data_IF_861725053096
#
_entry.id   IF_861725053096
#
_cell.length_a   1.000
_cell.length_b   1.000
_cell.length_c   1.000
_cell.angle_alpha   90.00
_cell.angle_beta   90.00
_cell.angle_gamma   90.00
#
_symmetry.space_group_name_H-M   'P 1'
#
loop_
_entity.id
_entity.type
_entity.pdbx_description
1 polymer ?
#
# COMPACT_ATOMS: atom_id res chain seq x y z
N UNK A 1 -8.52 -6.34 27.49
CA UNK A 1 -8.01 -6.16 25.96
C UNK A 1 -6.57 -6.36 25.76
N UNK A 2 -5.67 -5.58 26.32
CA UNK A 2 -4.16 -5.44 26.41
C UNK A 2 -3.70 -6.65 26.22
N UNK A 3 -3.84 -7.68 27.05
CA UNK A 3 -3.13 -9.16 27.25
C UNK A 3 -3.90 -9.63 25.93
N UNK A 4 -4.56 -9.31 25.21
CA UNK A 4 -5.00 -9.64 23.85
C UNK A 4 -3.94 -9.11 23.14
N UNK A 5 -4.31 -8.33 22.95
CA UNK A 5 -3.46 -7.22 21.85
C UNK A 5 -2.00 -7.69 22.14
N UNK A 6 -1.21 -8.02 23.06
CA UNK A 6 0.02 -8.10 23.36
C UNK A 6 0.41 -9.74 22.76
N UNK A 7 -0.42 -10.59 22.64
CA UNK A 7 -0.38 -11.80 22.50
C UNK A 7 -0.27 -12.23 20.79
N UNK A 8 -1.37 -11.52 20.25
CA UNK A 8 -1.81 -11.36 18.55
C UNK A 8 -2.30 -10.27 18.10
N UNK A 9 -1.00 -9.40 18.35
CA UNK A 9 -0.75 -8.31 17.63
C UNK A 9 -1.16 -7.79 16.82
N UNK A 10 -0.78 -9.12 15.28
CA UNK A 10 -0.83 -9.69 13.77
C UNK A 10 -2.53 -9.52 13.65
N UNK A 11 -3.46 -10.26 14.18
CA UNK A 11 -4.82 -10.08 14.40
C UNK A 11 -5.04 -9.32 14.81
N UNK A 12 -5.19 -8.27 16.06
CA UNK A 12 -5.52 -7.14 16.52
C UNK A 12 -4.98 -6.03 15.57
N UNK A 13 -4.02 -5.76 15.19
CA UNK A 13 -3.63 -4.94 13.71
C UNK A 13 -4.92 -5.21 12.69
N UNK A 14 -5.16 -6.39 12.24
CA UNK A 14 -6.25 -6.47 11.13
C UNK A 14 -7.47 -6.54 11.73
N UNK A 15 -7.70 -6.59 12.35
CA UNK A 15 -9.51 -6.33 13.55
C UNK A 15 -9.75 -4.60 13.26
N UNK A 16 -8.26 -4.08 14.25
CA UNK A 16 -8.68 -2.32 14.22
C UNK A 16 -8.45 -1.90 12.86
N UNK A 17 -7.41 -2.20 12.18
CA UNK A 17 -7.01 -1.46 10.70
C UNK A 17 -8.69 -1.34 10.11
N UNK A 18 -9.49 -2.62 9.41
CA UNK A 18 -10.52 -2.85 9.35
C UNK A 18 -11.59 -1.71 10.39
N UNK A 19 -12.17 -2.20 11.25
CA UNK A 19 -12.97 -1.78 12.16
C UNK A 19 -13.01 -0.41 11.93
N UNK A 20 -11.75 0.60 12.10
CA UNK A 20 -11.78 2.00 12.27
C UNK A 20 -11.76 2.58 10.72
N UNK A 21 -11.43 1.44 9.82
CA UNK A 21 -11.91 2.23 8.27
C UNK A 21 -12.62 2.55 8.47
N UNK A 22 -13.63 1.20 7.80
CA UNK A 22 -14.59 1.27 7.85
C UNK A 22 -16.10 2.01 8.66
N UNK A 23 -15.73 2.13 10.25
CA UNK A 23 -16.44 3.12 10.62
C UNK A 23 -16.15 4.65 10.57
N UNK A 24 -15.17 4.78 9.89
CA UNK A 24 -15.23 6.33 9.73
C UNK A 24 -15.33 6.80 7.97
N UNK A 25 -15.29 5.74 7.11
CA UNK A 25 -15.85 5.56 6.17
C UNK A 25 -17.69 5.66 5.68
N UNK A 26 -18.36 5.00 7.29
CA UNK A 26 -19.41 4.89 6.65
C UNK A 26 -20.45 6.45 6.83
N UNK A 27 -19.99 7.52 7.50
CA UNK A 27 -20.70 8.79 6.97
C UNK A 27 -20.13 9.16 5.63
N UNK A 28 -19.20 9.22 5.06
CA UNK A 28 -19.04 9.42 3.34
C UNK A 28 -19.95 8.29 2.07
N UNK A 29 -19.71 7.18 2.70
CA UNK A 29 -20.32 5.94 2.01
C UNK A 29 -22.28 6.22 1.98
N UNK A 30 -22.13 6.93 3.27
CA UNK A 30 -24.00 6.75 3.43
C UNK A 30 -24.70 8.32 2.81
N UNK A 31 -23.39 9.00 2.86
CA UNK A 31 -24.25 10.33 2.43
C UNK A 31 -24.01 10.47 0.71
N UNK A 32 -24.64 11.85 0.35
CA UNK A 32 -24.78 11.85 -1.51
C UNK A 32 -24.06 11.55 -2.44
N UNK A 33 -21.67 11.50 -1.61
CA UNK A 33 -20.97 10.51 -2.16
C UNK A 33 -21.34 9.30 -2.80
N UNK A 34 -22.30 8.47 -2.03
CA UNK A 34 -22.00 7.17 -2.31
C UNK A 34 -23.91 6.65 -2.13
N UNK A 35 -24.07 6.11 -1.37
CA UNK A 35 -25.27 5.54 -1.37
C UNK A 35 -26.86 6.43 -1.28
N UNK A 36 -26.55 8.01 -1.04
CA UNK A 36 -27.57 9.24 -0.88
C UNK A 36 -28.33 8.80 0.91
N UNK A 37 -28.20 7.93 1.30
CA UNK A 37 -29.10 7.47 2.46
C UNK A 37 -29.14 8.78 3.33
N UNK A 38 -27.63 9.54 3.61
CA UNK A 38 -28.06 10.84 4.55
C UNK A 38 -27.73 11.83 3.36
N UNK A 39 -28.58 12.81 3.67
CA UNK A 39 -28.95 14.26 2.65
C UNK A 39 -27.93 15.11 2.93
N UNK A 40 -26.95 14.58 3.15
CA UNK A 40 -25.51 15.70 3.06
C UNK A 40 -24.02 15.46 2.11
N UNK A 41 -23.77 15.98 1.22
CA UNK A 41 -22.05 15.95 0.66
C UNK A 41 -20.91 16.09 1.47
N UNK A 42 -19.91 15.61 1.11
CA UNK A 42 -18.56 16.30 1.96
C UNK A 42 -18.35 17.36 0.75
N UNK A 43 -17.47 18.25 1.27
CA UNK A 43 -17.06 19.75 0.75
C UNK A 43 -16.01 18.98 -0.26
N UNK A 44 -15.96 19.54 -1.45
CA UNK A 44 -14.88 18.99 -2.48
C UNK A 44 -13.37 20.08 -2.18
N UNK A 45 -12.09 19.43 -1.96
CA UNK A 45 -11.14 20.08 -1.42
C UNK A 45 -9.59 19.94 -2.46
N UNK A 46 -9.78 20.71 -3.43
CA UNK A 46 -8.70 20.62 -4.35
C UNK A 46 -9.56 19.51 -5.52
N UNK A 47 -10.52 20.09 -5.84
CA UNK A 47 -11.67 19.23 -6.72
C UNK A 47 -11.91 17.85 -6.34
N UNK A 48 -11.94 17.45 -5.04
CA UNK A 48 -11.88 16.21 -4.67
C UNK A 48 -12.62 15.84 -3.82
N UNK A 49 -13.92 14.69 -2.91
CA UNK A 49 -14.41 14.95 -1.69
C UNK A 49 -13.40 13.98 -1.42
N UNK A 50 -13.07 13.56 -1.64
CA UNK A 50 -12.00 11.84 -1.13
C UNK A 50 -10.75 12.90 0.02
N UNK A 51 -10.70 13.66 0.12
CA UNK A 51 -9.69 14.18 1.17
C UNK A 51 -10.20 14.56 2.34
N UNK A 52 -11.70 14.58 2.60
CA UNK A 52 -12.87 14.74 4.34
C UNK A 52 -13.59 13.75 3.94
N UNK A 53 -13.62 12.57 2.94
CA UNK A 53 -14.66 11.81 2.82
C UNK A 53 -13.28 10.51 2.88
N UNK A 54 -12.65 10.15 2.12
CA UNK A 54 -11.91 8.76 2.38
C UNK A 54 -10.73 8.76 3.20
N UNK A 55 -9.82 10.04 3.05
CA UNK A 55 -8.75 10.06 4.33
C UNK A 55 -8.62 9.94 5.52
N UNK A 56 -9.90 10.34 5.97
CA UNK A 56 -9.56 9.99 7.68
C UNK A 56 -9.93 8.29 7.81
N UNK A 57 -10.73 7.55 7.32
CA UNK A 57 -10.74 5.98 7.20
C UNK A 57 -9.17 6.18 6.69
N UNK A 58 -8.09 6.04 5.94
CA UNK A 58 -7.42 6.05 5.58
C UNK A 58 -6.45 6.22 6.46
N UNK A 59 -6.42 7.31 7.14
CA UNK A 59 -5.63 7.69 8.51
C UNK A 59 -5.91 6.75 9.59
N UNK A 60 -7.00 6.19 10.07
CA UNK A 60 -7.50 5.69 11.30
C UNK A 60 -7.31 4.52 11.26
N UNK A 61 -7.45 3.57 10.00
CA UNK A 61 -7.30 2.09 9.82
C UNK A 61 -5.73 2.10 9.67
N UNK A 62 -4.72 1.46 8.51
CA UNK A 62 -3.51 1.11 8.95
C UNK A 62 -2.25 1.91 10.00
N UNK A 63 -2.45 2.92 9.90
CA UNK A 63 -1.28 3.78 10.21
C UNK A 63 -1.58 4.06 12.25
N UNK A 64 -2.37 4.64 12.48
CA UNK A 64 -3.44 4.50 13.47
C UNK A 64 -3.54 3.27 14.45
N UNK A 65 -4.08 1.51 13.40
CA UNK A 65 -4.35 0.89 14.63
C UNK A 65 -2.85 0.05 14.86
N UNK A 66 -1.71 0.52 13.52
CA UNK A 66 -0.31 -0.04 14.00
C UNK A 66 -0.07 0.89 15.36
N UNK A 67 0.41 2.34 15.52
CA UNK A 67 0.21 2.67 16.14
C UNK A 67 -0.26 2.23 17.52
N UNK A 68 -1.41 2.39 17.92
CA UNK A 68 -2.27 1.57 19.00
C UNK A 68 -1.61 0.20 19.02
N UNK A 69 -1.79 -0.86 18.93
CA UNK A 69 -0.95 -2.00 18.70
C UNK A 69 0.41 -1.71 19.35
N UNK A 70 1.06 -1.57 18.44
CA UNK A 70 2.94 -1.01 18.78
C UNK A 70 3.09 -0.48 20.04
N UNK A 71 1.94 0.54 20.76
CA UNK A 71 1.87 1.25 22.10
C UNK A 71 1.59 0.68 23.15
N UNK A 72 0.40 -0.38 22.96
CA UNK A 72 -0.18 -1.32 24.14
C UNK A 72 0.90 -2.40 24.33
N UNK A 73 1.54 -2.98 23.10
CA UNK A 73 2.41 -4.37 23.38
C UNK A 73 3.50 -4.17 23.69
N UNK A 74 4.31 -2.91 22.91
CA UNK A 74 5.97 -2.68 23.15
C UNK A 74 6.37 -1.25 23.83
N UNK A 75 5.38 -0.53 24.13
CA UNK A 75 5.22 0.78 25.04
C UNK A 75 5.89 1.70 24.26
N UNK A 76 6.19 3.00 25.02
CA UNK A 76 6.67 4.49 24.21
C UNK A 76 8.19 3.71 23.46
N UNK A 77 8.68 2.93 24.03
CA UNK A 77 10.02 2.42 23.13
C UNK A 77 10.04 2.17 21.98
N UNK A 78 8.97 1.15 21.74
CA UNK A 78 8.13 0.41 20.71
C UNK A 78 7.80 1.57 19.48
N UNK A 79 6.94 2.63 19.72
CA UNK A 79 6.52 3.39 19.18
C UNK A 79 7.98 4.25 18.92
N UNK A 80 8.54 4.59 19.24
CA UNK A 80 9.76 5.25 18.85
C UNK A 80 11.17 4.68 18.12
N UNK A 81 10.81 3.09 18.34
CA UNK A 81 11.77 2.51 17.36
C UNK A 81 10.99 2.11 15.82
N UNK A 82 9.68 2.35 16.17
CA UNK A 82 8.70 2.08 14.76
C UNK A 82 8.25 3.42 13.68
N UNK A 83 8.48 4.47 14.62
CA UNK A 83 8.93 5.17 13.95
C UNK A 83 10.29 6.23 13.23
N UNK A 84 11.41 5.75 14.39
CA UNK A 84 12.44 5.52 13.55
C UNK A 84 12.58 4.54 12.33
N UNK A 85 11.90 3.77 11.97
CA UNK A 85 11.96 3.21 10.75
C UNK A 85 11.60 3.92 9.70
N UNK A 86 10.64 4.93 9.54
CA UNK A 86 9.48 5.56 8.90
C UNK A 86 10.79 6.52 7.85
N UNK A 87 11.91 6.18 8.43
CA UNK A 87 12.47 7.72 7.73
C UNK A 87 13.74 7.31 7.35
N UNK A 88 13.83 6.19 6.72
CA UNK A 88 14.77 5.41 5.97
C UNK A 88 15.43 5.32 4.42
N UNK A 89 15.49 6.86 4.12
CA UNK A 89 15.91 7.47 3.21
C UNK A 89 17.32 6.93 2.38
N UNK A 90 17.99 6.54 3.48
CA UNK A 90 18.98 6.52 2.38
C UNK A 90 19.46 4.62 2.00
N UNK A 91 19.11 4.67 0.78
CA UNK A 91 18.95 3.47 -0.29
C UNK A 91 19.40 3.81 -1.36
N UNK A 92 20.03 3.03 -2.30
CA UNK A 92 20.52 2.86 -3.51
C UNK A 92 20.02 3.93 -4.22
N UNK A 93 19.88 4.73 -5.02
CA UNK A 93 19.78 5.88 -6.39
C UNK A 93 18.64 5.19 -7.41
N UNK A 94 19.13 3.76 -7.58
CA UNK A 94 18.71 2.99 -8.71
C UNK A 94 17.21 2.33 -8.11
N UNK A 95 17.25 2.55 -7.04
CA UNK A 95 15.91 2.09 -6.76
C UNK A 95 14.74 2.89 -6.48
N UNK A 96 15.13 4.55 -6.55
CA UNK A 96 14.56 5.63 -6.58
C UNK A 96 13.98 5.88 -7.98
N UNK A 97 14.97 5.44 -8.79
CA UNK A 97 14.72 5.29 -10.30
C UNK A 97 13.85 4.24 -10.79
N UNK A 98 14.04 2.91 -10.42
CA UNK A 98 13.22 1.58 -10.57
C UNK A 98 11.83 2.61 -10.26
N UNK A 99 11.29 2.96 -9.17
CA UNK A 99 10.28 3.06 -8.36
C UNK A 99 9.70 4.17 -9.12
N UNK A 100 10.39 5.34 -9.25
CA UNK A 100 9.71 7.04 -10.25
C UNK A 100 9.49 6.68 -11.51
N UNK A 101 10.15 5.64 -12.13
CA UNK A 101 10.16 5.95 -13.59
C UNK A 101 9.57 4.66 -14.34
N UNK A 102 10.03 3.32 -13.04
CA UNK A 102 9.89 1.76 -13.58
C UNK A 102 8.25 1.50 -14.05
N UNK A 103 7.19 2.10 -12.56
CA UNK A 103 6.27 2.11 -12.83
C UNK A 103 5.54 2.81 -13.82
N UNK A 104 5.64 4.11 -13.79
CA UNK A 104 5.36 4.67 -15.60
C UNK A 104 5.62 3.89 -16.18
N UNK A 105 6.58 3.50 -16.68
CA UNK A 105 7.27 2.61 -17.72
C UNK A 105 6.57 1.53 -17.78
N UNK A 106 5.87 0.67 -16.94
CA UNK A 106 5.40 -0.69 -16.93
C UNK A 106 3.72 0.11 -17.02
N UNK A 107 3.48 0.59 -16.89
CA UNK A 107 2.16 1.16 -17.26
C UNK A 107 1.79 1.72 -18.34
N UNK A 108 2.14 2.64 -18.88
CA UNK A 108 2.69 3.12 -20.42
C UNK A 108 3.09 2.03 -21.68
N UNK A 109 4.13 1.06 -21.24
CA UNK A 109 4.00 -0.24 -22.14
C UNK A 109 2.87 -1.04 -22.19
N UNK A 110 2.04 -1.16 -21.19
CA UNK A 110 1.11 -2.36 -20.96
C UNK A 110 -0.38 -1.10 -21.67
N UNK A 111 -0.45 -0.04 -21.61
CA UNK A 111 -1.08 0.80 -21.97
C UNK A 111 -1.10 0.68 -23.73
N UNK A 112 -0.15 0.80 -24.25
CA UNK A 112 0.29 1.07 -25.47
C UNK A 112 0.14 -0.30 -26.19
N UNK A 113 0.19 -0.97 -25.76
CA UNK A 113 -0.60 -2.82 -25.91
C UNK A 113 -1.40 -3.06 -25.75
N UNK A 114 -2.21 -2.63 -25.65
CA UNK A 114 -4.06 -2.47 -25.20
C UNK A 114 -4.43 -1.40 -26.16
N UNK A 115 -4.38 0.15 -26.18
CA UNK A 115 -4.40 1.25 -27.37
C UNK A 115 -3.88 1.09 -28.69
N UNK A 116 -3.48 -0.04 -29.33
CA UNK A 116 -3.08 -0.32 -30.84
C UNK A 116 -1.83 0.54 -30.67
N UNK A 117 -1.04 0.84 -29.83
CA UNK A 117 0.19 1.49 -30.60
C UNK A 117 -0.35 3.42 -30.10
N UNK A 118 -1.93 3.45 -30.16
CA UNK A 118 -2.15 4.85 -29.47
C UNK A 118 -2.10 5.59 -28.55
N UNK A 119 -1.44 6.58 -28.48
CA UNK A 119 -0.49 7.29 -27.29
C UNK A 119 -0.11 8.94 -27.89
N UNK A 120 -0.69 9.94 -26.91
CA UNK A 120 -0.70 11.05 -26.61
C UNK A 120 0.56 11.49 -25.72
N UNK A 121 1.09 12.45 -26.42
CA UNK A 121 1.97 13.32 -25.28
C UNK A 121 1.31 13.89 -24.27
N UNK A 122 1.32 14.09 -22.67
CA UNK A 122 0.71 14.60 -22.15
C UNK A 122 0.79 16.31 -21.93
N UNK A 123 -0.38 16.83 -21.73
CA UNK A 123 -0.22 18.73 -21.78
C UNK A 123 0.96 18.88 -20.33
N UNK A 124 1.25 19.82 -20.77
CA UNK A 124 2.59 20.87 -19.88
C UNK A 124 1.71 20.99 -18.28
N UNK A 125 0.02 21.24 -18.41
CA UNK A 125 -0.53 21.10 -17.67
C UNK A 125 -0.42 20.03 -16.22
N UNK A 126 -0.28 18.89 -17.14
CA UNK A 126 -0.41 17.75 -16.48
C UNK A 126 1.43 17.39 -16.18
N UNK A 127 2.56 18.00 -16.86
CA UNK A 127 3.69 17.37 -16.72
C UNK A 127 3.77 18.37 -15.40
N UNK A 128 3.33 19.82 -15.21
CA UNK A 128 3.44 20.77 -13.83
C UNK A 128 2.76 19.88 -12.75
N UNK A 129 1.53 19.33 -12.69
CA UNK A 129 0.94 19.10 -11.97
C UNK A 129 1.63 17.49 -11.12
N UNK A 130 1.85 16.74 -11.80
CA UNK A 130 2.93 15.74 -11.76
C UNK A 130 3.47 15.57 -10.11
N UNK A 131 4.29 16.16 -10.15
CA UNK A 131 5.44 16.28 -8.60
C UNK A 131 4.56 16.83 -7.70
N UNK A 132 3.36 18.08 -7.64
CA UNK A 132 2.61 18.42 -6.38
C UNK A 132 1.67 17.53 -5.70
N UNK A 133 1.15 16.60 -7.28
CA UNK A 133 0.16 15.77 -6.95
C UNK A 133 1.29 14.42 -6.45
N UNK A 134 2.06 13.99 -6.85
CA UNK A 134 2.92 12.93 -6.43
C UNK A 134 3.48 13.67 -4.51
N UNK A 135 3.72 14.27 -4.42
CA UNK A 135 4.39 14.51 -3.05
C UNK A 135 2.95 14.91 -1.89
N UNK A 136 2.05 15.18 -2.43
CA UNK A 136 0.48 15.56 -1.98
C UNK A 136 0.20 13.71 -1.48
N UNK A 137 -0.07 13.14 -2.29
CA UNK A 137 0.17 11.56 -2.62
C UNK A 137 0.75 10.31 -1.26
N UNK A 138 2.13 10.81 -1.32
CA UNK A 138 2.97 10.69 -0.08
C UNK A 138 2.47 10.85 1.13
N UNK A 139 1.76 12.24 1.13
CA UNK A 139 1.39 11.97 2.57
C UNK A 139 -0.64 11.24 2.55
N UNK A 140 -1.33 11.85 1.55
CA UNK A 140 -2.53 11.02 1.36
C UNK A 140 -2.87 10.10 1.25
N UNK A 141 -2.15 8.67 0.37
CA UNK A 141 -2.22 7.54 0.52
C UNK A 141 -0.86 6.97 0.90
N UNK A 142 0.22 6.67 0.55
CA UNK A 142 1.51 6.47 0.94
C UNK A 142 1.77 6.62 2.39
N UNK A 143 1.73 7.23 3.48
CA UNK A 143 1.87 7.70 4.50
C UNK A 143 0.40 7.28 5.52
N UNK A 144 -0.71 7.18 4.89
CA UNK A 144 -2.28 6.87 5.47
C UNK A 144 -1.53 5.24 5.95
N UNK A 145 -1.13 4.48 4.96
CA UNK A 145 -1.28 3.23 4.74
C UNK A 145 -0.56 2.11 4.67
N UNK A 146 1.03 2.62 4.18
CA UNK A 146 2.22 1.98 3.99
C UNK A 146 3.05 1.87 5.61
N UNK A 147 2.88 2.77 7.00
CA UNK A 147 2.90 2.09 7.82
C UNK A 147 2.59 0.85 8.62
N UNK A 148 1.10 1.10 8.22
CA UNK A 148 0.65 -0.09 8.37
C UNK A 148 0.82 -1.29 8.18
N UNK A 149 0.82 -1.67 6.47
CA UNK A 149 0.81 -2.76 5.81
C UNK A 149 1.80 -3.00 5.49
N UNK A 150 2.97 -2.29 5.42
CA UNK A 150 4.47 -2.74 4.92
C UNK A 150 5.51 -2.64 6.19
N UNK A 151 5.28 -1.71 7.02
CA UNK A 151 6.46 -1.79 8.34
C UNK A 151 5.94 -2.53 9.29
N UNK A 152 4.53 -2.62 9.78
CA UNK A 152 3.73 -3.32 10.65
C UNK A 152 3.48 -4.62 10.54
N UNK A 153 2.49 -4.81 9.49
CA UNK A 153 2.10 -6.15 9.53
C UNK A 153 3.34 -7.26 8.60
N UNK A 154 3.26 -6.81 7.43
CA UNK A 154 4.12 -7.52 6.36
C UNK A 154 5.76 -7.74 7.01
N UNK A 155 6.39 -7.33 7.78
CA UNK A 155 7.56 -7.06 8.81
C UNK A 155 7.27 -8.07 9.51
N UNK A 156 6.18 -8.17 10.02
CA UNK A 156 5.77 -8.93 11.31
C UNK A 156 5.40 -10.42 10.80
N UNK A 157 4.49 -10.69 9.54
CA UNK A 157 4.39 -11.92 8.68
C UNK A 157 5.20 -12.37 8.28
N UNK A 158 6.16 -11.52 7.39
CA UNK A 158 7.78 -12.53 6.94
C UNK A 158 8.42 -13.21 7.87
N UNK A 159 8.65 -12.64 9.15
CA UNK A 159 9.31 -13.78 10.45
C UNK A 159 8.44 -15.14 10.67
N UNK A 160 7.02 -15.02 10.64
CA UNK A 160 6.15 -16.25 10.35
C UNK A 160 5.95 -17.08 9.37
N UNK A 161 5.60 -16.57 8.08
CA UNK A 161 5.07 -17.30 6.88
C UNK A 161 6.29 -16.91 5.57
N UNK A 162 7.59 -16.27 6.23
CA UNK A 162 8.33 -15.86 5.04
C UNK A 162 7.72 -14.89 4.24
N UNK A 163 8.64 -14.44 2.87
CA UNK A 163 8.22 -13.75 1.97
C UNK A 163 6.69 -14.03 1.31
N UNK A 164 7.07 -14.73 0.44
CA UNK A 164 5.72 -15.40 -0.09
C UNK A 164 4.88 -15.67 0.51
N UNK A 165 4.68 -16.63 1.44
CA UNK A 165 3.18 -16.65 2.16
C UNK A 165 3.08 -15.10 2.87
N UNK A 166 3.30 -14.50 2.91
CA UNK A 166 3.07 -12.96 3.71
C UNK A 166 2.71 -12.27 2.85
N UNK A 167 3.40 -12.52 1.27
CA UNK A 167 2.73 -11.79 0.51
C UNK A 167 1.15 -12.35 -0.44
N UNK A 168 1.37 -13.56 0.05
CA UNK A 168 -0.30 -13.93 -0.37
C UNK A 168 -1.28 -13.67 1.00
N UNK A 169 -0.77 -13.74 1.70
CA UNK A 169 -1.77 -13.30 2.75
C UNK A 169 -2.26 -12.09 3.13
N UNK A 170 -0.94 -10.76 2.65
CA UNK A 170 -1.63 -9.53 3.12
C UNK A 170 -2.05 -9.06 1.49
N UNK A 171 -1.82 -9.48 0.40
CA UNK A 171 -2.35 -8.71 -0.82
C UNK A 171 -4.10 -9.14 -0.54
N UNK A 172 -4.37 -10.33 -0.55
CA UNK A 172 -5.99 -10.04 -0.27
C UNK A 172 -6.56 -9.41 0.82
N UNK A 173 -5.35 -9.06 2.02
CA UNK A 173 -6.49 -8.56 2.97
C UNK A 173 -6.29 -7.23 3.04
N UNK A 174 -5.63 -6.57 1.77
CA UNK A 174 -5.39 -5.03 1.63
C UNK A 174 -6.40 -4.82 0.72
N UNK A 175 -6.86 -5.89 -0.17
CA UNK A 175 -7.93 -4.99 -1.18
C UNK A 175 -8.98 -5.62 -0.54
N UNK A 176 -9.28 -6.83 0.09
CA UNK A 176 -10.62 -6.54 1.69
C UNK A 176 -11.03 -5.04 2.07
N UNK A 177 -9.62 -4.52 2.61
CA UNK A 177 -10.17 -3.28 3.41
C UNK A 177 -10.70 -2.59 2.57
N UNK A 178 -10.32 -2.23 1.45
CA UNK A 178 -11.05 -1.13 0.42
C UNK A 178 -12.49 -1.47 -0.16
N UNK A 179 -13.07 -2.60 -0.03
CA UNK A 179 -14.23 -2.52 -0.01
C UNK A 179 -15.67 -2.26 0.14
N UNK A 180 -15.52 -1.46 1.06
CA UNK A 180 -16.60 -0.28 1.56
C UNK A 180 -16.55 0.66 1.07
N UNK A 181 -15.33 0.85 -0.16
CA UNK A 181 -15.29 2.35 -0.50
C UNK A 181 -15.74 2.16 -2.20
N UNK A 182 -16.54 0.91 -2.28
CA UNK A 182 -16.78 1.17 -3.74
C UNK A 182 -18.56 0.83 -3.37
N UNK A 183 -19.12 1.35 -2.15
CA UNK A 183 -20.46 2.19 -1.97
C UNK A 183 -20.34 3.49 -2.10
N UNK A 184 -18.99 4.16 -2.79
CA UNK A 184 -18.61 5.65 -2.87
C UNK A 184 -18.44 5.69 -4.41
N UNK A 185 -18.76 7.14 -4.59
CA UNK A 185 -17.99 7.77 -5.84
C UNK A 185 -16.18 7.40 -6.12
N UNK A 186 -15.84 6.95 -4.71
CA UNK A 186 -14.14 6.66 -4.86
C UNK A 186 -14.39 5.30 -5.82
N UNK A 187 -15.24 4.72 -5.12
CA UNK A 187 -15.24 3.10 -6.22
C UNK A 187 -15.84 3.11 -7.08
N UNK A 188 -16.67 4.19 -7.54
CA UNK A 188 -17.44 4.52 -8.81
C UNK A 188 -19.11 4.24 -8.85
N UNK A 189 -19.48 3.98 -7.34
CA UNK A 189 -21.29 3.82 -7.08
C UNK A 189 -21.65 4.60 -7.77
N UNK A 190 -22.90 4.30 -8.51
CA UNK A 190 -23.47 3.12 -8.21
C UNK A 190 -22.76 1.90 -9.64
N UNK A 191 -22.35 2.91 -10.68
CA UNK A 191 -22.30 2.16 -11.88
C UNK A 191 -20.60 1.27 -12.12
N UNK A 192 -20.24 0.85 -10.80
CA UNK A 192 -18.61 0.05 -10.39
C UNK A 192 -19.41 -1.32 -10.77
N UNK A 193 -18.63 -2.29 -12.10
CA UNK A 193 -19.25 -3.92 -12.02
C UNK A 193 -18.45 -4.07 -10.86
N UNK A 194 -19.10 -5.53 -10.89
CA UNK A 194 -18.15 -6.17 -9.89
C UNK A 194 -16.81 -6.80 -10.45
N UNK A 195 -16.74 -7.17 -11.88
CA UNK A 195 -15.46 -7.48 -12.69
C UNK A 195 -14.37 -6.13 -12.22
N UNK A 196 -14.82 -4.85 -12.00
CA UNK A 196 -13.99 -4.00 -11.65
C UNK A 196 -13.07 -4.23 -10.16
N UNK A 197 -14.13 -4.24 -9.23
CA UNK A 197 -13.84 -4.53 -7.76
C UNK A 197 -13.07 -5.79 -7.70
N UNK A 198 -13.50 -6.99 -8.83
CA UNK A 198 -12.52 -8.16 -8.97
C UNK A 198 -10.83 -7.58 -9.10
N UNK A 199 -10.87 -6.97 -10.17
CA UNK A 199 -9.45 -6.97 -11.12
C UNK A 199 -8.93 -5.52 -10.18
N UNK A 200 -9.62 -4.89 -9.61
CA UNK A 200 -8.78 -4.17 -8.22
C UNK A 200 -8.15 -5.23 -7.25
N UNK A 201 -9.13 -6.15 -6.54
CA UNK A 201 -8.20 -7.06 -5.43
C UNK A 201 -7.29 -7.78 -5.87
N UNK A 202 -7.45 -8.37 -7.44
CA UNK A 202 -6.18 -8.79 -8.07
C UNK A 202 -4.98 -8.06 -8.43
N UNK A 203 -5.49 -6.98 -8.42
CA UNK A 203 -3.92 -6.13 -8.53
C UNK A 203 -3.60 -6.01 -7.01
N UNK A 204 -4.23 -5.53 -6.21
CA UNK A 204 -4.12 -5.60 -4.66
C UNK A 204 -2.84 -6.76 -4.80
N UNK A 205 -3.72 -7.77 -4.94
CA UNK A 205 -2.63 -9.26 -4.92
C UNK A 205 -1.71 -9.38 -5.34
N UNK A 206 -1.29 -8.64 -6.62
CA UNK A 206 -0.10 -9.25 -7.66
C UNK A 206 1.03 -7.80 -7.56
N UNK A 207 0.18 -6.59 -7.28
CA UNK A 207 1.63 -5.52 -6.91
C UNK A 207 2.17 -5.79 -5.42
N UNK A 208 1.13 -6.46 -4.76
CA UNK A 208 1.88 -6.39 -3.26
C UNK A 208 2.95 -7.53 -3.36
N UNK A 209 3.77 -8.40 -4.64
CA UNK A 209 4.77 -8.82 -4.85
C UNK A 209 5.45 -7.93 -4.98
N UNK A 210 5.60 -6.80 -6.03
CA UNK A 210 6.41 -5.73 -6.37
C UNK A 210 6.59 -5.45 -5.10
N UNK A 211 6.14 -4.53 -4.65
CA UNK A 211 5.93 -4.31 -3.24
C UNK A 211 6.47 -5.26 -2.11
N UNK A 212 6.54 -5.87 -1.94
CA UNK A 212 7.52 -6.28 -1.46
C UNK A 212 8.85 -6.70 -1.38
N UNK A 213 8.92 -7.00 -2.52
CA UNK A 213 10.45 -7.57 -3.15
C UNK A 213 11.07 -6.46 -3.04
N UNK A 214 10.55 -5.03 -3.39
CA UNK A 214 11.26 -3.86 -3.19
C UNK A 214 11.65 -3.58 -1.86
N UNK A 215 10.23 -3.65 -1.00
CA UNK A 215 10.96 -3.64 0.74
C UNK A 215 11.78 -3.96 0.75
N UNK A 216 11.96 -5.77 0.66
CA UNK A 216 13.22 -6.28 0.86
C UNK A 216 14.71 -6.00 0.63
N UNK A 217 14.42 -5.38 -0.59
CA UNK A 217 15.67 -5.68 -1.75
C UNK A 217 15.83 -4.01 -0.95
N UNK A 218 15.24 -3.15 -0.16
CA UNK A 218 15.61 -1.78 -0.08
C UNK A 218 16.17 -1.59 1.69
N UNK A 219 16.01 -3.08 2.29
CA UNK A 219 16.30 -3.23 3.76
C UNK A 219 15.04 -2.44 4.35
N UNK A 220 14.23 -2.68 3.96
CA UNK A 220 12.66 -2.59 4.34
C UNK A 220 12.61 -0.56 4.66
N UNK A 221 12.62 -0.24 3.52
CA UNK A 221 12.52 1.47 3.21
C UNK A 221 11.33 2.09 2.90
N UNK A 222 10.62 2.24 4.10
CA UNK A 222 9.51 2.94 4.16
C UNK A 222 8.70 3.71 3.01
N UNK A 223 9.71 4.86 2.78
CA UNK A 223 9.29 6.10 2.24
C UNK A 223 9.87 5.61 0.93
N UNK A 224 10.20 4.13 0.66
CA UNK A 224 10.16 4.18 -0.85
C UNK A 224 9.16 3.27 -1.17
N UNK A 225 8.90 2.44 -0.18
CA UNK A 225 7.77 2.00 -0.33
C UNK A 225 6.52 2.90 -1.01
N UNK A 226 6.12 3.99 -0.09
CA UNK A 226 4.92 5.48 -0.14
C UNK A 226 5.77 5.53 -1.67
N UNK A 227 6.81 5.93 -2.04
CA UNK A 227 6.73 6.46 -3.46
C UNK A 227 6.64 5.54 -4.79
N UNK A 228 6.78 4.19 -4.44
CA UNK A 228 6.28 2.98 -4.97
C UNK A 228 4.83 3.14 -5.38
N UNK A 229 4.38 2.94 -3.85
CA UNK A 229 2.87 3.08 -4.13
C UNK A 229 2.16 3.86 -4.83
N UNK A 230 2.59 5.26 -4.62
CA UNK A 230 2.30 6.25 -4.52
C UNK A 230 2.29 6.79 -6.64
N UNK A 231 3.51 5.89 -6.79
CA UNK A 231 3.88 6.56 -8.00
C UNK A 231 2.66 5.91 -9.01
N UNK A 232 2.08 4.26 -8.68
CA UNK A 232 1.01 3.51 -9.08
C UNK A 232 -0.48 4.83 -9.57
N UNK A 233 -1.47 5.17 -8.13
CA UNK A 233 -1.52 6.28 -8.27
C UNK A 233 -1.96 7.52 -8.79
N UNK A 234 -0.44 7.78 -8.66
CA UNK A 234 -0.14 8.95 -8.98
C UNK A 234 -0.15 9.15 -11.33
N UNK A 235 0.18 8.07 -11.13
CA UNK A 235 0.53 8.12 -12.58
C UNK A 235 -0.80 8.15 -12.90
N UNK A 236 -1.74 6.71 -12.78
CA UNK A 236 -3.16 6.47 -12.88
C UNK A 236 -3.98 7.91 -13.14
N UNK A 237 -3.72 8.80 -11.70
CA UNK A 237 -4.71 10.17 -11.48
C UNK A 237 -4.44 10.96 -12.57
N UNK A 238 -3.30 11.03 -12.68
CA UNK A 238 -2.84 12.87 -13.38
C UNK A 238 -2.48 12.80 -14.80
N UNK A 239 -1.95 11.47 -15.18
CA UNK A 239 -1.20 10.68 -16.44
C UNK A 239 -2.20 9.98 -17.44
N UNK A 240 -2.38 8.95 -16.87
CA UNK A 240 -2.86 8.29 -17.52
C UNK A 240 -3.64 8.17 -18.80
N UNK A 241 -5.14 9.09 -18.58
CA UNK A 241 -6.51 9.12 -19.17
C UNK A 241 -5.60 9.94 -20.77
N UNK A 242 -4.97 11.38 -20.13
CA UNK A 242 -4.56 11.92 -21.09
C UNK A 242 -3.12 10.75 -21.87
N UNK A 243 -2.69 10.74 -21.69
CA UNK A 243 -1.98 9.73 -22.33
C UNK A 243 -2.65 8.72 -23.55
N UNK A 244 -3.46 8.24 -22.50
CA UNK A 244 -4.39 6.98 -23.81
C UNK A 244 -5.81 7.18 -23.25
N UNK A 245 -5.93 8.26 -24.17
CA UNK A 245 -8.07 8.67 -24.46
C UNK A 245 -8.88 7.08 -24.36
N UNK A 246 -8.41 6.51 -25.16
CA UNK A 246 -9.17 5.32 -25.73
C UNK A 246 -9.02 4.18 -24.85
N UNK A 247 -8.64 4.65 -23.47
CA UNK A 247 -8.54 3.41 -22.06
C UNK A 247 -9.26 4.16 -20.82
N UNK A 248 -9.60 5.65 -21.40
CA UNK A 248 -9.61 6.72 -20.04
C UNK A 248 -11.32 5.89 -19.14
N UNK A 249 -11.55 4.78 -19.49
CA UNK A 249 -12.79 3.96 -19.03
C UNK A 249 -12.24 3.52 -17.75
N UNK A 250 -12.70 3.40 -16.13
CA UNK A 250 -12.39 2.88 -15.28
C UNK A 250 -12.21 1.67 -15.40
N UNK A 251 -13.21 0.78 -16.05
CA UNK A 251 -12.58 -0.90 -16.77
C UNK A 251 -11.21 -1.42 -17.05
N UNK A 252 -10.94 -0.34 -18.57
CA UNK A 252 -10.00 -0.19 -18.90
C UNK A 252 -8.59 0.21 -18.70
N UNK A 253 -8.73 1.29 -17.49
CA UNK A 253 -7.62 2.03 -16.76
C UNK A 253 -7.46 0.62 -15.03
N UNK A 254 -8.36 -0.29 -15.17
CA UNK A 254 -8.16 -0.62 -13.94
C UNK A 254 -7.34 -1.57 -14.32
N UNK A 255 -8.33 -2.70 -15.73
CA UNK A 255 -7.42 -4.22 -16.49
C UNK A 255 -5.80 -3.69 -16.73
N UNK A 256 -5.43 -2.27 -17.33
CA UNK A 256 -4.42 -1.79 -17.22
C UNK A 256 -3.50 -2.12 -16.22
N UNK A 257 -3.54 -1.52 -15.28
CA UNK A 257 -2.99 -1.34 -13.99
C UNK A 257 -2.68 -2.93 -13.57
N UNK A 258 -3.52 -4.06 -13.18
CA UNK A 258 -4.16 -4.86 -13.26
C UNK A 258 -2.91 -5.81 -14.08
N UNK A 259 -2.66 -5.50 -15.41
CA UNK A 259 -1.90 -6.58 -16.18
C UNK A 259 -0.30 -6.36 -16.24
N UNK A 260 -0.09 -4.77 -15.80
CA UNK A 260 1.21 -4.06 -15.71
C UNK A 260 1.88 -4.78 -14.52
N UNK A 261 0.65 -4.51 -12.54
CA UNK A 261 0.69 -5.16 -11.78
C UNK A 261 1.52 -6.95 -11.65
N UNK A 262 0.76 -7.36 -12.87
CA UNK A 262 0.37 -8.98 -12.97
C UNK A 262 1.58 -9.50 -13.85
N UNK A 263 2.07 -8.84 -14.65
CA UNK A 263 3.65 -8.70 -15.89
C UNK A 263 4.55 -8.54 -14.32
N UNK A 264 5.16 -7.36 -13.62
CA UNK A 264 5.66 -7.19 -13.14
C UNK A 264 6.00 -8.12 -11.75
N UNK A 265 4.48 -8.84 -11.34
CA UNK A 265 4.83 -9.92 -10.07
C UNK A 265 5.30 -11.24 -10.69
N UNK A 266 5.16 -11.67 -12.02
CA UNK A 266 5.36 -12.97 -12.73
C UNK A 266 6.80 -12.61 -12.95
N UNK A 267 7.64 -11.61 -13.18
CA UNK A 267 8.54 -11.34 -13.76
C UNK A 267 9.33 -11.56 -12.10
N UNK A 268 9.30 -10.69 -11.09
CA UNK A 268 9.72 -10.92 -9.70
C UNK A 268 9.67 -12.40 -9.54
N UNK A 269 8.57 -13.28 -9.39
CA UNK A 269 8.49 -14.20 -8.92
C UNK A 269 9.69 -14.75 -9.23
N UNK A 270 9.80 -15.37 -11.15
CA UNK A 270 11.00 -15.53 -11.98
C UNK A 270 12.10 -15.52 -10.94
N UNK A 271 12.31 -14.14 -11.14
CA UNK A 271 13.93 -13.85 -11.27
C UNK A 271 14.11 -13.71 -9.69
N UNK A 272 13.49 -14.18 -9.00
CA UNK A 272 13.72 -14.22 -7.38
C UNK A 272 13.46 -15.75 -6.69
N UNK A 273 12.72 -17.12 -7.47
CA UNK A 273 12.41 -17.74 -7.36
C UNK A 273 11.60 -17.85 -5.88
N UNK A 274 10.32 -16.78 -5.66
CA UNK A 274 9.76 -16.88 -4.70
C UNK A 274 10.03 -16.35 -3.30
N UNK A 275 11.79 -16.25 -3.45
CA UNK A 275 12.01 -15.70 -1.96
C UNK A 275 11.99 -14.10 -1.96
N UNK A 276 11.42 -13.01 -3.07
CA UNK A 276 11.21 -11.93 -3.13
C UNK A 276 12.52 -10.54 -1.96
N UNK A 277 13.34 -11.29 -2.60
CA UNK A 277 15.01 -10.35 -1.52
C UNK A 277 14.72 -10.83 -0.06
N UNK A 278 13.70 -11.45 0.48
CA UNK A 278 14.19 -11.76 1.94
C UNK A 278 15.31 -11.98 2.22
N UNK A 279 15.89 -11.26 3.96
CA UNK A 279 16.51 -12.19 4.37
C UNK A 279 15.94 -11.96 5.80
N UNK A 280 16.47 -13.19 6.43
CA UNK A 280 15.34 -13.32 7.95
C UNK A 280 17.00 -12.37 8.66
N UNK A 281 16.15 -12.34 9.95
CA UNK A 281 17.52 -11.41 11.00
C UNK A 281 18.25 -12.72 11.05
N UNK A 282 19.33 -12.73 11.60
CA UNK A 282 20.14 -13.62 12.01
C UNK A 282 19.47 -14.21 13.72
N UNK A 283 19.63 -15.55 13.80
CA UNK A 283 19.39 -15.73 14.94
C UNK A 283 20.33 -15.37 16.16
N UNK A 284 20.16 -14.77 17.37
CA UNK A 284 20.80 -14.44 18.14
C UNK A 284 21.67 -15.93 18.24
N UNK A 285 22.98 -15.61 18.73
CA UNK A 285 23.93 -16.56 18.81
C UNK A 285 23.82 -16.91 20.53
N UNK A 286 23.37 -18.25 20.68
CA UNK A 286 23.03 -18.74 22.00
C UNK A 286 24.48 -17.95 22.93
N UNK A 287 24.37 -17.53 24.15
CA UNK A 287 25.28 -17.06 24.89
C UNK A 287 25.87 -18.42 25.20
N UNK A 288 27.30 -18.12 25.09
CA UNK A 288 27.93 -19.33 25.53
C UNK A 288 28.18 -19.16 26.81
N UNK A 289 27.30 -20.19 27.92
CA UNK A 289 27.35 -20.16 28.80
C UNK A 289 28.93 -20.33 29.44
N UNK A 290 29.22 -19.40 29.82
CA UNK A 290 30.74 -19.16 30.97
C UNK A 290 30.72 -20.42 31.85
N UNK A 291 31.90 -21.08 31.53
CA UNK A 291 32.73 -22.03 32.08
C UNK A 291 32.85 -21.38 33.42
N UNK A 292 32.36 -21.52 34.57
CA UNK A 292 32.19 -21.43 35.85
C UNK A 292 33.70 -21.71 36.07
N UNK A 293 34.69 -21.25 36.72
CA UNK A 293 36.29 -21.69 36.82
C UNK A 293 35.98 -22.07 38.28
N UNK A 294 35.96 -23.70 38.58
CA UNK A 294 36.17 -24.18 40.48
C UNK A 294 37.27 -23.90 40.58
N UNK A 295 37.41 -22.78 40.96
CA UNK A 295 39.08 -22.26 41.62
C UNK A 295 38.89 -22.96 43.28
N UNK A 296 39.35 -24.82 43.50
CA UNK A 296 39.54 -24.76 44.86
C UNK A 296 40.81 -23.96 45.23
N UNK A 297 40.61 -23.02 46.70
CA UNK A 297 41.59 -23.05 47.51
C UNK A 297 40.98 -22.65 49.02
#
# INVERSE_FOLDING_TARGET
MAVFVRRRPLLSFFILANLLSWVAWLPYILSRNGTGVLDFEFPAVLGTSQLLGMLPGAYLGPIFSAYLVTRIAEGKEGVRRWIGRMTKWRVSWVWYLVTAVGVPAAIIATGLAMSDGEVTFPPAAVLVAYLPSLLLQMVTTGLAEEPGWRDFALARMQRRFGALGSTIILGPLWGLWHLPLFLSEWGGYPDVSLQRILEFVAFCCTFNVVVTWVFNRTGQSLPLIMLLHVSVNNFMSVAFTEMFPTLATPELASRVTLLAGTTGAVLVLIATRGRLGYRPPAEPVPAVAGTEAVTTR
#
